data_IF_167012056486
#
_entry.id   IF_167012056486
#
_cell.length_a   1.000
_cell.length_b   1.000
_cell.length_c   1.000
_cell.angle_alpha   90.00
_cell.angle_beta   90.00
_cell.angle_gamma   90.00
#
_symmetry.space_group_name_H-M   'P 1'
#
loop_
_entity.id
_entity.type
_entity.pdbx_description
1 polymer ?
#
# COMPACT_ATOMS: atom_id res chain seq x y z
N UNK A 1 -6.67 -23.16 -4.37
CA UNK A 1 -6.10 -21.33 -5.41
C UNK A 1 -5.51 -20.75 -4.44
N UNK A 2 -6.08 -20.08 -3.55
CA UNK A 2 -5.94 -19.01 -2.51
C UNK A 2 -4.28 -19.75 -1.97
N UNK A 3 -3.91 -20.64 -1.65
CA UNK A 3 -2.88 -21.16 -0.57
C UNK A 3 -1.71 -21.13 -1.46
N UNK A 4 -1.89 -21.58 -2.94
CA UNK A 4 -0.92 -21.47 -4.41
C UNK A 4 -0.30 -19.96 -4.47
N UNK A 5 -1.00 -19.39 -4.42
CA UNK A 5 -0.90 -17.13 -4.41
C UNK A 5 -0.55 -16.28 -3.06
N UNK A 6 -0.77 -17.10 -2.26
CA UNK A 6 0.17 -17.09 -0.82
C UNK A 6 1.42 -16.68 -1.01
N UNK A 7 2.26 -17.33 -1.49
CA UNK A 7 3.87 -16.70 -1.37
C UNK A 7 4.11 -15.83 -2.79
N UNK A 8 3.28 -15.67 -3.83
CA UNK A 8 3.35 -14.36 -4.66
C UNK A 8 2.98 -13.14 -3.88
N UNK A 9 1.89 -13.36 -2.98
CA UNK A 9 0.87 -12.29 -1.96
C UNK A 9 1.90 -11.53 -1.25
N UNK A 10 2.43 -12.77 -0.25
CA UNK A 10 3.49 -11.94 0.53
C UNK A 10 5.34 -11.08 -0.06
N UNK A 11 5.60 -12.04 -1.03
CA UNK A 11 6.44 -11.67 -1.84
C UNK A 11 5.93 -10.13 -2.51
N UNK A 12 5.36 -10.01 -3.21
CA UNK A 12 4.64 -8.49 -3.56
C UNK A 12 4.33 -7.47 -2.63
N UNK A 13 3.58 -8.13 -1.32
CA UNK A 13 3.38 -7.02 -0.32
C UNK A 13 4.22 -6.77 0.49
N UNK A 14 5.46 -7.23 0.37
CA UNK A 14 7.16 -6.82 1.21
C UNK A 14 7.68 -5.73 0.00
N UNK A 15 7.88 -6.32 -1.76
CA UNK A 15 8.07 -4.90 -2.22
C UNK A 15 7.43 -3.84 -2.42
N UNK A 16 5.82 -4.06 -2.27
CA UNK A 16 5.40 -2.88 -2.32
C UNK A 16 5.45 -1.74 -0.84
N UNK A 17 5.20 -2.73 0.07
CA UNK A 17 5.59 -1.74 1.60
C UNK A 17 7.02 -0.96 1.55
N UNK A 18 8.15 -1.56 0.71
CA UNK A 18 9.07 -0.79 0.82
C UNK A 18 9.12 0.64 -0.55
N UNK A 19 7.95 0.28 -1.17
CA UNK A 19 7.96 1.45 -2.47
C UNK A 19 6.86 2.15 -1.51
N UNK A 20 6.18 2.31 -0.75
CA UNK A 20 4.85 2.79 -0.59
C UNK A 20 5.67 3.68 0.74
N UNK A 21 6.56 2.80 1.59
CA UNK A 21 7.10 3.96 2.36
C UNK A 21 8.46 5.05 2.03
N UNK A 22 8.69 4.45 0.30
CA UNK A 22 10.07 5.52 -0.17
C UNK A 22 9.03 6.73 -1.10
N UNK A 23 7.89 6.42 -1.21
CA UNK A 23 6.79 7.29 -2.08
C UNK A 23 6.44 8.08 -0.98
N UNK A 24 5.42 7.63 -0.26
CA UNK A 24 5.05 8.48 1.46
C UNK A 24 6.34 9.48 1.69
N UNK A 25 7.53 8.65 1.81
CA UNK A 25 9.02 9.71 2.39
C UNK A 25 8.98 11.08 1.49
N UNK A 26 9.25 10.51 0.44
CA UNK A 26 9.37 11.07 -0.69
C UNK A 26 8.10 12.48 -1.18
N UNK A 27 7.27 12.27 -0.92
CA UNK A 27 5.97 12.90 -0.89
C UNK A 27 5.84 13.51 0.39
N UNK A 28 6.41 13.53 1.14
CA UNK A 28 6.56 13.90 2.93
C UNK A 28 7.69 15.05 2.89
N UNK A 29 8.37 15.01 2.32
CA UNK A 29 9.64 16.18 1.92
C UNK A 29 9.52 17.25 1.32
N UNK A 30 8.12 17.00 0.50
CA UNK A 30 8.13 17.97 -0.02
C UNK A 30 7.23 19.32 0.35
N UNK A 31 6.27 18.62 1.54
CA UNK A 31 5.16 19.22 2.37
C UNK A 31 5.94 19.98 3.61
N UNK A 32 6.95 19.12 3.99
CA UNK A 32 7.32 19.26 5.32
C UNK A 32 8.50 18.90 5.50
N UNK A 33 9.48 19.74 6.73
CA UNK A 33 11.58 19.54 6.26
C UNK A 33 11.35 18.74 7.57
N UNK A 34 10.35 18.86 8.56
CA UNK A 34 10.26 17.83 9.52
C UNK A 34 9.79 16.26 9.22
N UNK A 35 10.65 15.20 9.91
CA UNK A 35 9.93 14.03 10.04
C UNK A 35 8.39 14.31 10.29
N UNK A 36 7.31 13.36 9.01
CA UNK A 36 6.08 13.01 9.50
C UNK A 36 5.36 12.72 11.46
N UNK A 37 5.17 13.62 12.11
CA UNK A 37 4.32 13.90 13.12
C UNK A 37 3.84 12.46 13.43
N UNK A 38 3.99 11.92 14.39
CA UNK A 38 3.59 10.43 15.29
C UNK A 38 2.49 11.43 15.91
N UNK A 39 0.91 10.47 16.16
CA UNK A 39 -0.22 10.85 16.99
C UNK A 39 0.21 11.16 18.46
N UNK A 40 1.22 10.84 19.21
CA UNK A 40 1.70 11.21 20.44
C UNK A 40 2.74 12.38 19.71
N UNK A 41 2.76 12.92 18.75
CA UNK A 41 3.95 14.51 19.21
C UNK A 41 3.45 15.29 19.55
N UNK A 42 3.94 16.01 20.64
CA UNK A 42 3.26 17.20 21.68
C UNK A 42 3.42 18.26 21.07
N UNK A 43 4.31 18.81 20.24
CA UNK A 43 4.53 19.78 19.60
C UNK A 43 3.63 19.88 18.57
N UNK A 44 3.34 18.78 17.89
CA UNK A 44 2.44 19.03 16.48
C UNK A 44 0.88 18.99 16.36
N UNK A 45 0.41 20.61 15.54
CA UNK A 45 -1.13 20.50 15.82
C UNK A 45 -1.42 19.26 15.03
N UNK A 46 -3.03 18.95 15.91
CA UNK A 46 -3.85 18.34 15.30
C UNK A 46 -4.01 18.14 13.71
N UNK A 47 -4.16 19.15 12.93
CA UNK A 47 -4.30 19.18 11.30
C UNK A 47 -3.18 18.51 10.82
N UNK A 48 -2.03 18.91 11.41
CA UNK A 48 -0.68 18.67 11.08
C UNK A 48 -0.47 16.90 10.94
N UNK A 49 -1.02 16.06 12.15
CA UNK A 49 -0.53 14.85 12.63
C UNK A 49 -1.75 13.86 11.99
N UNK A 50 -2.84 14.56 11.44
CA UNK A 50 -4.05 13.57 11.03
C UNK A 50 -3.77 13.83 9.35
N UNK A 51 -3.05 15.05 8.89
CA UNK A 51 -2.50 14.95 7.43
C UNK A 51 -1.77 13.98 7.03
N UNK A 52 -0.57 14.34 8.35
CA UNK A 52 0.48 12.89 8.18
C UNK A 52 -0.07 11.56 7.92
N UNK A 53 -1.12 11.40 8.85
CA UNK A 53 -1.44 9.83 8.88
C UNK A 53 -2.35 9.74 7.93
N UNK A 54 -3.47 10.64 7.20
CA UNK A 54 -4.31 10.26 6.30
C UNK A 54 -3.11 10.03 4.87
N UNK A 55 -2.01 10.71 4.69
CA UNK A 55 -1.08 10.77 3.45
C UNK A 55 -0.57 9.91 3.68
N UNK A 56 0.04 8.91 4.68
CA UNK A 56 0.70 7.71 5.04
C UNK A 56 -0.03 6.55 4.58
N UNK A 57 -1.76 6.82 5.12
CA UNK A 57 -2.19 5.82 4.75
C UNK A 57 -3.09 5.15 3.31
N UNK A 58 -3.44 6.89 2.63
CA UNK A 58 -3.67 6.51 1.27
C UNK A 58 -2.73 6.34 0.66
N UNK A 59 -1.57 6.63 0.75
CA UNK A 59 0.09 5.70 -0.26
C UNK A 59 0.12 4.35 0.09
N UNK A 60 -0.49 4.02 1.39
CA UNK A 60 0.20 2.65 1.45
C UNK A 60 -0.98 1.94 0.64
N UNK A 61 -2.25 2.39 1.01
CA UNK A 61 -3.44 1.63 0.64
C UNK A 61 -3.32 1.45 -0.98
N UNK A 62 -2.80 3.18 -1.79
CA UNK A 62 -2.71 3.26 -3.32
C UNK A 62 -1.79 2.22 -4.06
N UNK A 63 -0.46 1.84 -2.90
CA UNK A 63 0.48 1.29 -3.51
C UNK A 63 0.12 -0.24 -3.22
N UNK A 64 -0.83 -0.53 -2.45
CA UNK A 64 -0.83 -1.87 -1.97
C UNK A 64 -2.28 -1.89 -2.88
N UNK A 65 -3.11 -1.91 -3.57
CA UNK A 65 -3.84 -2.27 -4.75
C UNK A 65 -3.27 -2.33 -5.82
N UNK A 66 -2.13 -1.13 -6.22
CA UNK A 66 -1.55 -1.61 -7.74
C UNK A 66 -0.56 -2.74 -7.76
N UNK A 67 0.12 -3.37 -6.05
CA UNK A 67 0.97 -4.31 -5.96
C UNK A 67 -0.50 -5.71 -6.51
N UNK A 68 -1.18 -5.67 -5.41
CA UNK A 68 -2.40 -6.32 -5.44
C UNK A 68 -2.64 -6.80 -6.96
N UNK A 69 -3.29 -5.60 -7.80
CA UNK A 69 -3.79 -6.04 -8.97
C UNK A 69 -2.99 -6.35 -10.29
N UNK A 70 -1.61 -6.24 -9.77
CA UNK A 70 -0.34 -6.30 -10.25
C UNK A 70 0.24 -7.99 -10.43
N UNK A 71 0.00 -8.33 -9.34
CA UNK A 71 0.77 -10.04 -9.16
C UNK A 71 -0.74 -10.78 -9.18
N UNK A 72 -1.85 -10.51 -9.09
CA UNK A 72 -2.90 -11.26 -9.73
C UNK A 72 -3.09 -11.20 -10.92
N UNK A 73 -2.71 -9.93 -11.68
CA UNK A 73 -2.44 -10.29 -12.98
C UNK A 73 -1.37 -11.42 -13.66
N UNK A 74 -0.16 -11.26 -13.09
CA UNK A 74 0.67 -11.83 -13.24
C UNK A 74 0.87 -13.50 -12.96
N UNK A 75 0.19 -13.56 -11.50
CA UNK A 75 -0.93 -14.95 -11.49
C UNK A 75 -1.54 -15.67 -12.57
N UNK A 76 -2.49 -15.07 -13.01
CA UNK A 76 -3.50 -15.21 -13.93
C UNK A 76 -2.80 -15.39 -15.14
N UNK A 77 -1.73 -14.33 -15.57
CA UNK A 77 -1.05 -14.60 -16.96
C UNK A 77 -0.45 -16.13 -16.36
N UNK A 78 0.69 -16.21 -16.09
CA UNK A 78 1.16 -17.56 -15.81
C UNK A 78 0.52 -18.99 -15.68
N UNK A 79 -0.70 -19.07 -14.70
CA UNK A 79 -1.34 -20.10 -13.98
C UNK A 79 -2.44 -20.19 -14.96
N UNK A 80 -2.90 -19.38 -15.87
CA UNK A 80 -4.56 -19.01 -16.16
C UNK A 80 -5.63 -18.99 -15.51
N UNK A 81 -5.23 -19.14 -13.94
CA UNK A 81 -6.11 -18.87 -13.27
C UNK A 81 -6.73 -17.62 -12.01
N UNK A 82 -7.40 -16.92 -12.66
CA UNK A 82 -7.92 -15.65 -11.31
C UNK A 82 -8.35 -16.18 -9.90
N UNK A 83 -6.94 -15.11 -9.40
CA UNK A 83 -6.49 -15.69 -7.69
C UNK A 83 -7.51 -15.08 -6.59
N UNK A 84 -8.56 -14.17 -7.19
CA UNK A 84 -9.73 -13.52 -6.39
C UNK A 84 -10.67 -13.68 -6.84
N UNK A 85 -11.78 -13.17 -6.13
CA UNK A 85 -13.19 -13.46 -6.49
C UNK A 85 -13.25 -12.84 -7.62
N UNK A 86 -14.23 -13.58 -8.32
CA UNK A 86 -15.31 -13.31 -9.70
C UNK A 86 -16.55 -12.69 -9.40
N UNK A 87 -16.72 -11.68 -9.62
CA UNK A 87 -18.11 -11.20 -9.18
C UNK A 87 -19.04 -12.07 -9.25
N UNK A 88 -20.19 -12.14 -8.65
CA UNK A 88 -21.51 -13.30 -8.95
C UNK A 88 -22.20 -12.36 -9.54
N UNK A 89 -22.32 -13.23 -10.71
CA UNK A 89 -23.13 -13.24 -11.84
C UNK A 89 -24.69 -13.03 -11.37
N UNK A 90 -25.20 -11.96 -11.71
CA UNK A 90 -26.89 -11.68 -11.47
C UNK A 90 -27.32 -13.12 -11.94
#
# INVERSE_FOLDING_TARGET
MKILYKPFGIIAGIIGARIATATFKAVWARIDEEPPPKPTTEEASLPKVVGAAMLQAGTMAGIGAVVERGSAQAFHHLTGVWPGEKHPEE
#
